data_IF_025666394577
#
_entry.id   IF_025666394577
#
_cell.length_a   1.000
_cell.length_b   1.000
_cell.length_c   1.000
_cell.angle_alpha   90.00
_cell.angle_beta   90.00
_cell.angle_gamma   90.00
#
_symmetry.space_group_name_H-M   'P 1'
#
loop_
_entity.id
_entity.type
_entity.pdbx_description
1 polymer ?
#
# COMPACT_ATOMS: atom_id res chain seq x y z
N UNK A 1 13.56 -55.91 -53.14
CA UNK A 1 13.40 -54.64 -53.15
C UNK A 1 12.02 -54.87 -51.88
N UNK A 2 12.63 -54.36 -50.93
CA UNK A 2 11.81 -54.30 -50.04
C UNK A 2 12.43 -53.25 -48.69
N UNK A 3 11.65 -51.59 -48.93
CA UNK A 3 12.09 -50.71 -48.29
C UNK A 3 10.95 -51.01 -46.51
N UNK A 4 11.92 -50.35 -45.97
CA UNK A 4 11.45 -50.51 -44.04
C UNK A 4 10.42 -49.32 -43.78
N UNK A 5 9.53 -50.12 -43.25
CA UNK A 5 8.29 -49.47 -42.48
C UNK A 5 8.87 -48.38 -41.56
N UNK A 6 8.60 -46.92 -41.62
CA UNK A 6 9.00 -46.32 -40.59
C UNK A 6 8.18 -45.96 -39.56
N UNK A 7 8.66 -45.72 -38.06
CA UNK A 7 7.63 -45.38 -37.01
C UNK A 7 6.94 -44.58 -37.01
N UNK A 8 5.70 -44.99 -36.15
CA UNK A 8 3.91 -43.86 -35.98
C UNK A 8 4.59 -42.99 -35.51
N UNK A 9 4.09 -42.15 -36.04
CA UNK A 9 4.29 -40.32 -35.22
C UNK A 9 3.16 -40.26 -34.99
N UNK A 10 2.55 -41.16 -34.06
CA UNK A 10 0.77 -41.29 -33.51
C UNK A 10 1.36 -40.88 -31.94
N UNK A 11 2.25 -41.52 -31.11
CA UNK A 11 2.41 -41.09 -29.58
C UNK A 11 2.78 -40.11 -29.19
N UNK A 12 4.05 -39.17 -30.25
CA UNK A 12 4.64 -37.86 -30.04
C UNK A 12 3.39 -36.75 -29.41
N UNK A 13 2.06 -36.93 -30.78
CA UNK A 13 1.10 -36.07 -30.98
C UNK A 13 -0.18 -35.78 -29.45
N UNK A 14 -0.12 -37.41 -29.06
CA UNK A 14 -1.47 -37.23 -27.67
C UNK A 14 -0.46 -37.11 -26.66
N UNK A 15 0.47 -37.41 -26.49
CA UNK A 15 1.62 -36.72 -25.17
C UNK A 15 1.71 -35.40 -25.52
N UNK A 16 1.82 -34.65 -26.38
CA UNK A 16 1.47 -32.78 -26.54
C UNK A 16 0.70 -32.87 -26.05
N UNK A 17 -0.51 -33.27 -26.77
CA UNK A 17 -2.25 -32.77 -26.52
C UNK A 17 -2.32 -32.62 -25.19
N UNK A 18 -1.96 -34.04 -24.14
CA UNK A 18 -2.42 -33.92 -23.06
C UNK A 18 -1.52 -33.00 -22.20
N UNK A 19 -0.68 -32.69 -22.77
CA UNK A 19 0.27 -31.57 -21.91
C UNK A 19 -0.19 -30.33 -22.09
N UNK A 20 -0.79 -30.16 -23.40
CA UNK A 20 -1.23 -28.79 -23.79
C UNK A 20 -3.05 -28.54 -22.81
N UNK A 21 -3.14 -29.68 -22.97
CA UNK A 21 -4.81 -29.69 -21.82
C UNK A 21 -4.57 -29.65 -20.56
N UNK A 22 -3.61 -30.49 -19.97
CA UNK A 22 -3.24 -29.86 -18.41
C UNK A 22 -2.75 -28.31 -18.33
N UNK A 23 -1.76 -27.70 -19.39
CA UNK A 23 -1.61 -26.22 -19.24
C UNK A 23 -2.81 -25.51 -19.23
N UNK A 24 -3.85 -25.72 -20.24
CA UNK A 24 -4.84 -24.97 -20.88
C UNK A 24 -5.71 -25.13 -19.24
N UNK A 25 -5.75 -26.27 -18.59
CA UNK A 25 -7.12 -26.55 -17.27
C UNK A 25 -5.92 -25.62 -16.81
N UNK A 26 -4.88 -25.77 -15.89
CA UNK A 26 -4.32 -25.20 -14.88
C UNK A 26 -4.40 -23.61 -15.09
N UNK A 27 -4.69 -22.74 -16.16
CA UNK A 27 -5.07 -21.57 -17.07
C UNK A 27 -6.19 -20.89 -16.44
N UNK A 28 -6.93 -22.09 -16.95
CA UNK A 28 -8.67 -21.77 -16.70
C UNK A 28 -9.09 -21.59 -15.17
N UNK A 29 -8.67 -22.67 -14.66
CA UNK A 29 -8.48 -22.12 -13.34
C UNK A 29 -8.19 -21.30 -12.55
N UNK A 30 -6.80 -20.76 -12.74
CA UNK A 30 -6.04 -19.15 -12.05
C UNK A 30 -7.63 -18.46 -12.90
N UNK A 31 -7.82 -18.15 -14.02
CA UNK A 31 -8.87 -17.03 -14.42
C UNK A 31 -9.91 -17.24 -13.66
N UNK A 32 -10.48 -18.55 -13.09
CA UNK A 32 -11.92 -18.64 -11.92
C UNK A 32 -11.11 -18.06 -10.95
N UNK A 33 -10.05 -18.36 -9.82
CA UNK A 33 -9.74 -18.09 -9.37
C UNK A 33 -10.13 -16.48 -8.97
N UNK A 34 -8.84 -15.62 -9.89
CA UNK A 34 -8.79 -14.36 -10.26
C UNK A 34 -10.66 -13.66 -10.81
N UNK A 35 -11.15 -14.47 -11.41
CA UNK A 35 -12.25 -13.79 -12.08
C UNK A 35 -13.30 -13.90 -10.50
N UNK A 36 -13.02 -15.04 -9.20
CA UNK A 36 -14.17 -15.01 -8.13
C UNK A 36 -13.81 -13.69 -7.28
N UNK A 37 -12.32 -13.93 -6.95
CA UNK A 37 -11.91 -12.81 -6.08
C UNK A 37 -11.76 -11.30 -6.77
N UNK A 38 -12.29 -10.87 -8.11
CA UNK A 38 -12.96 -9.34 -9.16
C UNK A 38 -14.50 -9.53 -8.15
N UNK A 39 -15.09 -10.64 -8.84
CA UNK A 39 -16.62 -10.69 -8.43
C UNK A 39 -16.72 -10.76 -6.82
N UNK A 40 -16.15 -10.94 -5.57
CA UNK A 40 -16.12 -10.95 -4.55
C UNK A 40 -15.71 -9.12 -4.11
N UNK A 41 -14.75 -8.54 -4.84
CA UNK A 41 -14.30 -7.26 -4.12
C UNK A 41 -15.03 -6.18 -5.47
N UNK A 42 -15.55 -6.26 -6.31
CA UNK A 42 -15.96 -5.36 -6.91
C UNK A 42 -17.27 -4.66 -6.28
N UNK A 43 -18.35 -5.59 -5.59
CA UNK A 43 -19.01 -4.66 -4.50
C UNK A 43 -18.53 -3.74 -3.34
N UNK A 44 -17.77 -4.51 -2.81
CA UNK A 44 -16.83 -3.49 -2.06
C UNK A 44 -16.00 -2.25 -2.59
N UNK A 45 -15.46 -2.00 -3.46
CA UNK A 45 -14.89 -0.95 -4.49
C UNK A 45 -16.16 0.03 -4.93
N UNK A 46 -17.14 -0.80 -5.43
CA UNK A 46 -18.74 0.06 -5.79
C UNK A 46 -18.94 0.38 -4.60
N UNK A 47 -19.22 0.27 -3.42
CA UNK A 47 -19.79 0.83 -2.21
C UNK A 47 -18.65 1.78 -1.70
N UNK A 48 -17.36 1.62 -1.93
CA UNK A 48 -16.30 2.93 -1.68
C UNK A 48 -16.34 4.08 -2.25
N UNK A 49 -16.52 3.67 -3.39
CA UNK A 49 -17.06 4.79 -4.97
C UNK A 49 -17.92 5.86 -4.55
N UNK A 50 -19.47 4.71 -4.33
CA UNK A 50 -20.37 5.64 -3.90
C UNK A 50 -20.55 6.11 -3.05
N UNK A 51 -20.03 5.59 -1.79
CA UNK A 51 -19.25 6.37 -0.71
C UNK A 51 -18.93 7.77 -0.63
N UNK A 52 -17.84 7.61 -1.43
CA UNK A 52 -17.06 9.19 -2.02
C UNK A 52 -18.14 9.74 -2.52
N UNK A 53 -18.49 9.84 -3.51
CA UNK A 53 -19.23 10.23 -4.59
C UNK A 53 -20.40 11.11 -3.79
N UNK A 54 -21.00 10.17 -2.72
CA UNK A 54 -22.47 10.80 -1.61
C UNK A 54 -21.49 12.09 -0.55
N UNK A 55 -20.49 11.77 0.05
CA UNK A 55 -19.59 12.70 0.62
C UNK A 55 -19.20 14.31 -0.55
N UNK A 56 -18.78 13.66 -1.72
CA UNK A 56 -18.89 14.95 -2.71
C UNK A 56 -20.22 15.75 -2.81
N UNK A 57 -21.21 15.01 -3.09
CA UNK A 57 -22.80 15.27 -3.13
C UNK A 57 -22.74 16.59 -1.97
N UNK A 58 -22.50 15.82 -0.58
CA UNK A 58 -22.56 16.64 0.40
C UNK A 58 -21.95 17.97 0.50
N UNK A 59 -20.52 17.95 -0.04
CA UNK A 59 -19.55 18.46 -0.19
C UNK A 59 -20.26 19.86 -1.34
N UNK A 60 -21.49 19.62 -2.05
CA UNK A 60 -21.50 20.59 -2.82
C UNK A 60 -21.23 20.61 -4.26
N UNK A 61 -20.62 18.94 -4.86
CA UNK A 61 -20.49 18.48 -6.34
C UNK A 61 -21.38 18.92 -6.96
N UNK A 62 -20.86 19.51 -8.38
CA UNK A 62 -21.77 19.74 -9.25
C UNK A 62 -22.18 18.34 -10.12
N UNK A 63 -23.27 17.93 -10.68
CA UNK A 63 -22.74 16.28 -11.72
C UNK A 63 -21.83 16.30 -12.68
N UNK A 64 -21.71 17.60 -13.56
CA UNK A 64 -20.34 17.90 -14.31
C UNK A 64 -19.10 17.37 -13.97
N UNK A 65 -19.40 17.94 -12.42
CA UNK A 65 -17.87 17.79 -12.09
C UNK A 65 -17.38 15.61 -11.29
N UNK A 66 -18.45 15.32 -10.92
CA UNK A 66 -18.63 14.24 -10.15
C UNK A 66 -18.68 13.31 -11.77
N UNK A 67 -19.36 13.63 -13.16
CA UNK A 67 -19.10 13.02 -14.40
C UNK A 67 -18.07 12.96 -14.80
N UNK A 68 -16.90 14.37 -15.00
CA UNK A 68 -15.91 14.06 -15.14
C UNK A 68 -14.59 13.58 -14.32
N UNK A 69 -14.84 13.04 -13.13
CA UNK A 69 -13.79 12.61 -11.99
C UNK A 69 -14.48 11.09 -12.41
N UNK A 70 -15.06 10.71 -12.79
CA UNK A 70 -15.92 9.41 -12.90
C UNK A 70 -15.80 8.96 -14.49
N UNK A 71 -15.46 9.34 -14.91
CA UNK A 71 -15.06 9.54 -16.67
C UNK A 71 -16.15 8.67 -17.51
N UNK A 72 -17.86 8.95 -16.94
CA UNK A 72 -19.05 9.15 -17.65
C UNK A 72 -19.59 10.20 -17.98
N UNK A 73 -20.91 10.09 -18.42
CA UNK A 73 -21.49 11.35 -18.64
C UNK A 73 -22.70 11.82 -17.40
N UNK A 74 -22.73 13.19 -17.56
CA UNK A 74 -23.41 13.91 -16.15
C UNK A 74 -24.55 13.19 -16.12
N UNK A 75 -25.77 12.26 -17.13
CA UNK A 75 -26.80 11.78 -17.14
C UNK A 75 -26.95 10.68 -16.59
N UNK A 76 -25.41 9.76 -16.90
CA UNK A 76 -24.98 8.93 -16.10
C UNK A 76 -24.93 8.58 -14.58
N UNK A 77 -24.49 9.62 -14.21
CA UNK A 77 -24.16 10.26 -12.72
C UNK A 77 -25.78 10.14 -11.62
N UNK A 78 -26.50 11.67 -12.83
CA UNK A 78 -27.84 11.79 -12.09
C UNK A 78 -28.65 11.09 -11.88
N UNK A 79 -28.57 9.88 -13.14
CA UNK A 79 -29.48 8.70 -13.37
C UNK A 79 -29.21 7.41 -11.57
N UNK A 80 -28.08 7.61 -11.39
CA UNK A 80 -27.89 6.48 -10.51
C UNK A 80 -28.37 7.35 -8.68
N UNK A 81 -27.16 8.60 -9.09
CA UNK A 81 -27.31 9.65 -7.52
C UNK A 81 -28.31 10.66 -7.42
N UNK A 82 -29.00 10.52 -8.38
CA UNK A 82 -29.99 11.91 -8.42
C UNK A 82 -31.20 11.82 -7.66
N UNK A 83 -31.47 10.51 -6.59
CA UNK A 83 -32.19 10.41 -6.03
C UNK A 83 -31.93 10.40 -4.04
N UNK A 84 -30.87 10.14 -4.00
CA UNK A 84 -29.63 9.56 -2.34
C UNK A 84 -29.69 10.91 -2.25
N UNK A 85 -30.69 11.72 -1.14
CA UNK A 85 -30.57 12.56 -0.21
C UNK A 85 -30.15 11.44 1.00
N UNK A 86 -29.10 11.54 1.63
CA UNK A 86 -28.61 10.80 2.60
C UNK A 86 -29.08 9.50 3.67
N UNK A 87 -28.51 8.60 3.24
CA UNK A 87 -28.81 7.22 4.13
C UNK A 87 -27.51 6.82 4.46
N UNK A 88 -27.40 7.05 5.40
CA UNK A 88 -26.23 6.39 6.66
C UNK A 88 -26.12 5.25 6.66
N UNK A 89 -25.16 4.63 6.06
CA UNK A 89 -24.72 3.07 6.74
C UNK A 89 -24.13 2.77 7.74
N UNK A 90 -24.82 2.40 8.47
CA UNK A 90 -24.89 1.99 10.00
C UNK A 90 -23.30 0.77 9.50
N UNK A 91 -22.40 1.03 10.49
CA UNK A 91 -21.10 -0.09 10.34
C UNK A 91 -21.74 -1.14 11.93
N UNK A 92 -21.84 -2.76 11.38
CA UNK A 92 -21.99 -3.65 12.25
C UNK A 92 -20.84 -3.57 13.42
N UNK A 93 -20.89 -3.95 14.62
CA UNK A 93 -19.77 -4.38 15.68
C UNK A 93 -19.17 -5.28 15.43
N UNK A 94 -17.90 -5.61 15.39
CA UNK A 94 -17.17 -6.79 15.25
C UNK A 94 -17.40 -8.07 16.75
N UNK A 95 -18.52 -8.12 17.07
CA UNK A 95 -18.56 -8.98 18.20
C UNK A 95 -19.22 -10.29 17.86
N UNK A 96 -19.29 -10.40 16.19
CA UNK A 96 -19.79 -11.80 16.02
C UNK A 96 -18.99 -12.50 15.04
N UNK A 97 -17.44 -12.31 14.83
CA UNK A 97 -16.53 -12.98 13.73
C UNK A 97 -16.13 -13.94 15.35
N UNK A 98 -16.45 -14.43 16.50
CA UNK A 98 -15.42 -15.37 17.19
C UNK A 98 -16.93 -16.78 17.08
N UNK A 99 -17.11 -16.99 15.97
CA UNK A 99 -17.99 -18.36 16.02
C UNK A 99 -16.77 -19.76 15.88
N UNK A 100 -16.16 -19.99 16.94
CA UNK A 100 -15.32 -21.15 16.53
C UNK A 100 -15.30 -22.05 16.32
N UNK A 101 -16.24 -22.60 15.60
CA UNK A 101 -17.16 -23.86 15.16
C UNK A 101 -17.16 -23.79 13.93
N UNK A 102 -16.46 -23.73 12.52
CA UNK A 102 -16.64 -24.27 11.53
C UNK A 102 -15.00 -23.74 10.76
N UNK A 103 -14.52 -24.63 10.62
CA UNK A 103 -13.96 -25.00 9.12
C UNK A 103 -12.21 -24.57 9.00
N UNK A 104 -11.39 -25.20 8.52
CA UNK A 104 -10.26 -25.31 8.19
C UNK A 104 -9.43 -23.81 7.44
N UNK A 105 -8.82 -23.30 7.96
CA UNK A 105 -7.62 -22.24 6.93
C UNK A 105 -7.71 -22.68 5.61
N UNK A 106 -8.43 -22.89 4.60
CA UNK A 106 -7.68 -23.36 3.35
C UNK A 106 -6.55 -23.21 2.79
N UNK A 107 -6.03 -22.28 3.65
CA UNK A 107 -4.52 -21.38 2.76
C UNK A 107 -3.69 -21.45 3.78
N UNK A 108 -3.54 -22.02 5.85
CA UNK A 108 -2.61 -21.33 6.16
C UNK A 108 -2.55 -20.73 7.05
N UNK A 109 -1.70 -20.05 8.12
CA UNK A 109 -1.55 -18.99 8.73
C UNK A 109 -0.80 -17.93 7.80
N UNK A 110 0.27 -17.94 6.71
CA UNK A 110 1.10 -17.48 5.70
C UNK A 110 0.46 -16.76 5.17
N UNK A 111 -1.44 -17.11 4.68
CA UNK A 111 -2.15 -16.04 3.53
C UNK A 111 -2.82 -14.96 4.39
N UNK A 112 -2.51 -14.96 5.68
CA UNK A 112 -3.26 -13.97 6.69
C UNK A 112 -2.39 -12.71 5.97
N UNK A 113 -3.07 -11.76 6.25
CA UNK A 113 -3.25 -10.04 5.79
C UNK A 113 -1.87 -9.81 6.83
N UNK A 114 -2.13 -9.79 8.20
CA UNK A 114 -1.54 -9.44 8.94
C UNK A 114 0.07 -10.11 8.50
N UNK A 115 0.49 -11.38 8.26
CA UNK A 115 1.63 -12.22 7.88
C UNK A 115 2.10 -11.14 6.72
N UNK A 116 1.42 -11.27 5.70
CA UNK A 116 2.08 -10.62 4.23
C UNK A 116 2.32 -9.22 4.30
N UNK A 117 1.90 -8.71 5.38
CA UNK A 117 1.66 -7.09 5.42
C UNK A 117 3.44 -7.05 6.01
N UNK A 118 3.58 -8.01 7.17
CA UNK A 118 5.16 -7.91 7.89
C UNK A 118 5.97 -8.89 6.93
N UNK A 119 5.76 -9.27 5.71
CA UNK A 119 6.66 -9.76 5.07
C UNK A 119 7.01 -8.88 3.76
N UNK A 120 5.90 -8.42 3.71
CA UNK A 120 6.37 -6.93 2.90
C UNK A 120 6.78 -6.17 3.26
N UNK A 121 6.58 -5.31 4.87
CA UNK A 121 7.04 -4.49 5.17
C UNK A 121 9.13 -4.84 5.09
N UNK A 122 9.05 -5.70 5.34
CA UNK A 122 10.63 -6.31 5.83
C UNK A 122 11.15 -6.26 3.92
N UNK A 123 10.60 -6.75 2.99
CA UNK A 123 10.89 -6.68 1.77
C UNK A 123 11.09 -5.16 1.64
N UNK A 124 10.23 -4.28 1.64
CA UNK A 124 10.57 -3.04 1.26
C UNK A 124 11.51 -2.28 2.09
N UNK A 125 11.71 -2.60 3.28
CA UNK A 125 12.61 -2.04 4.41
C UNK A 125 14.18 -2.39 3.66
N UNK A 126 14.87 -4.00 3.45
CA UNK A 126 15.70 -4.08 2.58
C UNK A 126 15.87 -3.74 1.09
N UNK A 127 14.84 -3.95 0.56
CA UNK A 127 14.90 -2.95 -0.70
C UNK A 127 15.41 -1.14 -0.87
N UNK A 128 14.94 -0.97 0.38
CA UNK A 128 14.77 0.69 0.52
C UNK A 128 16.37 1.07 1.10
N UNK A 129 16.99 0.10 1.70
CA UNK A 129 18.00 0.23 2.73
C UNK A 129 19.65 -0.01 1.57
N UNK A 130 19.26 -0.97 0.62
CA UNK A 130 20.31 -1.21 -0.72
C UNK A 130 20.09 -0.49 -1.46
N UNK A 131 18.98 0.08 -2.19
CA UNK A 131 18.90 0.44 -3.33
C UNK A 131 18.82 2.07 -2.93
N UNK A 132 18.53 2.64 -1.74
CA UNK A 132 18.88 4.28 -1.43
C UNK A 132 19.93 4.28 -0.27
N UNK A 133 19.57 3.76 0.51
CA UNK A 133 20.58 4.13 1.94
C UNK A 133 22.22 4.04 1.60
N UNK A 134 22.21 2.80 0.92
CA UNK A 134 23.79 2.39 0.92
C UNK A 134 24.22 3.11 0.24
N UNK A 135 23.74 3.45 -1.38
CA UNK A 135 24.35 4.56 -2.28
C UNK A 135 24.29 5.94 -1.81
N UNK A 136 24.12 6.77 -0.61
CA UNK A 136 23.99 7.62 -0.28
C UNK A 136 24.81 7.81 1.04
N UNK A 137 25.45 6.20 1.57
CA UNK A 137 25.80 6.16 2.85
C UNK A 137 24.96 6.38 4.05
N UNK A 138 23.25 6.21 3.51
CA UNK A 138 22.64 6.78 4.89
C UNK A 138 22.40 4.98 5.30
N UNK A 139 22.16 5.28 6.68
CA UNK A 139 21.90 4.08 7.63
C UNK A 139 19.88 4.13 7.41
N UNK A 140 19.41 3.56 7.65
CA UNK A 140 17.87 3.09 7.78
C UNK A 140 16.81 4.29 8.27
N UNK A 141 17.58 4.34 9.41
CA UNK A 141 16.65 5.43 10.37
C UNK A 141 16.86 7.29 9.91
N UNK A 142 18.34 7.13 9.26
CA UNK A 142 18.45 8.65 8.93
C UNK A 142 17.66 8.73 7.71
N UNK A 143 17.89 7.53 6.39
CA UNK A 143 17.08 8.05 5.13
C UNK A 143 15.17 8.36 5.65
N UNK A 144 14.71 7.24 6.91
CA UNK A 144 13.44 7.60 7.49
C UNK A 144 13.26 9.14 7.67
N UNK A 145 14.27 9.18 8.95
CA UNK A 145 14.26 10.94 8.85
C UNK A 145 13.98 12.06 8.20
N UNK A 146 15.06 11.55 6.92
CA UNK A 146 15.14 12.83 5.77
C UNK A 146 13.99 12.82 4.95
N UNK A 147 13.29 11.22 4.53
CA UNK A 147 11.93 11.41 3.81
C UNK A 147 10.93 12.24 5.03
N UNK A 148 10.83 11.70 5.96
CA UNK A 148 9.45 12.71 6.72
C UNK A 148 9.89 13.88 6.98
N UNK A 149 11.49 14.56 6.86
CA UNK A 149 11.49 15.81 7.09
C UNK A 149 11.25 16.64 5.96
N UNK A 150 11.60 16.10 4.25
CA UNK A 150 11.24 16.21 3.16
C UNK A 150 9.88 16.26 2.83
N UNK A 151 8.69 15.29 3.48
CA UNK A 151 7.34 15.63 3.26
C UNK A 151 6.57 16.22 4.30
N UNK A 152 7.03 17.05 5.30
CA UNK A 152 6.75 18.05 5.78
C UNK A 152 6.76 19.57 5.69
N UNK A 153 5.49 20.16 5.65
CA UNK A 153 6.49 22.07 5.67
C UNK A 153 7.30 22.50 7.04
N UNK A 154 6.70 21.41 8.29
CA UNK A 154 7.08 21.68 9.69
C UNK A 154 8.10 21.31 10.15
N UNK A 155 9.46 21.99 10.95
CA UNK A 155 10.18 21.57 11.54
C UNK A 155 9.58 20.11 12.64
N UNK A 156 10.03 18.98 12.63
CA UNK A 156 9.65 18.36 14.03
C UNK A 156 10.55 17.70 14.99
N UNK A 157 10.04 17.28 16.38
CA UNK A 157 10.91 17.13 17.13
C UNK A 157 11.37 16.12 17.19
N UNK A 158 11.83 15.39 18.29
CA UNK A 158 12.50 13.76 18.07
C UNK A 158 11.73 12.65 18.46
N UNK A 159 10.71 13.61 19.22
CA UNK A 159 9.28 12.55 19.74
C UNK A 159 8.75 12.35 18.77
N UNK A 160 8.03 13.28 17.69
CA UNK A 160 7.47 13.25 16.62
C UNK A 160 8.21 12.38 15.58
N UNK A 161 9.55 12.73 14.99
CA UNK A 161 9.83 11.41 14.55
C UNK A 161 9.76 10.30 14.58
N UNK A 162 10.10 10.01 16.17
CA UNK A 162 10.07 8.87 16.48
C UNK A 162 9.02 7.80 16.15
N UNK A 163 7.67 9.19 16.30
CA UNK A 163 6.29 8.60 16.04
C UNK A 163 6.42 8.08 14.57
N UNK A 164 6.72 9.08 13.87
CA UNK A 164 6.16 9.16 12.84
C UNK A 164 6.90 8.10 11.56
N UNK A 165 8.24 8.06 12.31
CA UNK A 165 9.71 6.87 11.54
C UNK A 165 9.35 5.30 12.14
N UNK A 166 8.31 5.30 12.79
CA UNK A 166 8.26 4.03 14.12
C UNK A 166 9.55 3.80 14.82
N UNK A 167 9.79 4.27 15.19
CA UNK A 167 11.49 4.30 15.86
C UNK A 167 11.47 4.61 17.57
N UNK A 168 12.25 4.12 18.24
CA UNK A 168 12.57 4.05 19.59
C UNK A 168 13.32 5.47 19.61
N UNK A 169 13.15 6.48 20.87
CA UNK A 169 13.56 7.52 20.77
C UNK A 169 15.39 7.41 20.69
N UNK A 170 15.91 6.75 21.34
CA UNK A 170 17.34 6.60 21.46
C UNK A 170 17.83 6.34 19.91
N UNK A 171 17.67 5.67 18.94
CA UNK A 171 17.62 5.28 17.67
C UNK A 171 17.31 6.69 16.57
N UNK A 172 16.51 7.24 17.38
CA UNK A 172 16.30 8.87 16.46
C UNK A 172 17.26 9.77 16.68
N UNK A 173 17.28 9.67 18.38
CA UNK A 173 18.22 10.82 18.86
C UNK A 173 19.63 10.90 17.98
N UNK A 174 20.22 9.76 17.75
CA UNK A 174 21.26 9.26 17.37
C UNK A 174 21.67 9.52 15.82
N UNK A 175 20.20 9.15 15.54
CA UNK A 175 20.35 9.58 13.88
C UNK A 175 20.19 10.74 13.00
N UNK A 176 19.45 11.36 13.91
CA UNK A 176 19.66 12.91 14.60
C UNK A 176 20.45 13.67 14.29
N UNK A 177 21.27 13.02 15.41
CA UNK A 177 22.74 13.92 15.65
C UNK A 177 23.97 13.38 14.46
N UNK A 178 23.87 12.11 13.78
CA UNK A 178 24.56 12.19 12.71
C UNK A 178 24.14 12.82 11.49
N UNK A 179 22.95 12.83 11.32
CA UNK A 179 22.46 13.84 10.06
C UNK A 179 22.95 16.11 10.37
N UNK A 180 23.12 16.13 11.47
CA UNK A 180 23.30 17.01 12.11
C UNK A 180 25.01 16.93 11.61
N UNK A 181 25.68 16.70 12.07
CA UNK A 181 26.74 16.20 11.91
C UNK A 181 27.43 16.29 10.36
N UNK A 182 26.41 15.45 9.18
CA UNK A 182 26.22 15.57 8.02
C UNK A 182 25.86 17.08 7.64
N UNK A 183 25.60 17.86 8.36
CA UNK A 183 24.69 18.82 7.36
C UNK A 183 24.02 18.94 6.99
N UNK A 184 23.07 17.72 7.55
CA UNK A 184 21.55 17.26 6.33
C UNK A 184 20.45 17.92 7.00
N UNK A 185 20.36 17.87 7.89
CA UNK A 185 19.24 18.94 8.80
C UNK A 185 19.81 19.87 9.68
N UNK A 186 19.03 20.53 9.72
CA UNK A 186 19.32 21.94 10.97
C UNK A 186 18.44 22.06 12.03
N UNK A 187 18.81 22.66 12.88
CA UNK A 187 18.10 23.01 14.15
C UNK A 187 16.93 23.94 14.39
N UNK A 188 15.87 24.12 14.16
CA UNK A 188 15.02 25.12 14.27
C UNK A 188 15.35 25.67 15.64
N UNK A 189 15.22 26.70 15.81
CA UNK A 189 15.28 27.36 17.31
C UNK A 189 14.49 27.68 17.10
N UNK A 190 13.62 27.95 19.12
CA UNK A 190 13.69 29.06 19.66
C UNK A 190 13.07 28.69 21.53
N UNK A 191 14.70 29.21 21.72
CA UNK A 191 14.52 29.42 23.36
C UNK A 191 15.06 27.76 23.76
N UNK A 192 16.23 28.18 24.69
CA UNK A 192 16.97 27.05 26.08
C UNK A 192 16.35 25.93 26.01
N UNK A 193 14.72 26.41 26.48
CA UNK A 193 13.64 25.83 27.25
C UNK A 193 12.88 24.68 26.69
N UNK A 194 12.68 24.68 25.09
CA UNK A 194 12.04 24.27 24.46
C UNK A 194 12.39 23.12 23.76
N UNK A 195 12.46 22.24 23.77
CA UNK A 195 12.67 20.66 22.69
C UNK A 195 13.24 21.03 21.50
N UNK A 196 14.15 20.84 20.74
CA UNK A 196 14.65 21.32 19.38
C UNK A 196 13.70 20.37 18.62
N UNK A 197 13.56 20.75 17.36
CA UNK A 197 12.45 21.14 15.94
C UNK A 197 13.79 20.75 15.03
N UNK A 198 13.54 20.12 14.03
CA UNK A 198 14.45 20.12 13.18
C UNK A 198 13.96 19.80 11.85
N UNK A 199 14.70 20.91 10.66
CA UNK A 199 13.94 20.75 9.45
C UNK A 199 14.91 20.06 8.45
N UNK A 200 15.18 20.02 6.88
CA UNK A 200 16.38 19.59 5.90
C UNK A 200 17.02 21.21 5.54
N UNK A 201 18.21 20.33 5.44
CA UNK A 201 19.22 21.80 5.61
C UNK A 201 18.90 22.10 3.78
N UNK A 202 19.68 22.73 3.14
CA UNK A 202 19.95 23.34 1.80
C UNK A 202 20.79 21.92 1.78
N UNK A 203 21.82 21.45 2.09
CA UNK A 203 22.06 20.47 1.51
C UNK A 203 21.40 19.07 1.38
N UNK A 204 20.55 18.60 2.46
CA UNK A 204 19.45 17.63 2.91
C UNK A 204 18.82 17.35 1.84
N UNK A 205 18.11 18.79 1.52
CA UNK A 205 17.46 19.29 -0.14
C UNK A 205 17.33 18.74 -1.01
N UNK A 206 18.78 19.31 -1.70
CA UNK A 206 19.82 18.38 -2.55
C UNK A 206 19.77 17.02 -2.30
N UNK A 207 20.41 16.33 -1.78
CA UNK A 207 19.91 14.59 -1.25
C UNK A 207 18.47 14.04 -1.59
N UNK A 208 17.73 14.78 -0.92
CA UNK A 208 16.43 14.29 -1.10
C UNK A 208 15.77 13.69 -2.42
N UNK A 209 16.25 15.41 -3.13
CA UNK A 209 16.15 15.71 -4.47
C UNK A 209 16.88 14.59 -5.67
N UNK A 210 17.69 14.28 -5.17
CA UNK A 210 18.99 13.52 -5.89
C UNK A 210 18.54 12.12 -5.77
N UNK A 211 18.01 11.60 -4.72
CA UNK A 211 17.07 10.10 -4.36
C UNK A 211 16.00 9.70 -5.00
N UNK A 212 15.20 11.41 -5.33
CA UNK A 212 14.05 10.96 -5.71
C UNK A 212 13.48 10.06 -7.15
N UNK A 213 14.48 10.58 -8.38
CA UNK A 213 13.97 9.71 -9.70
C UNK A 213 14.76 8.08 -9.59
N UNK A 214 15.45 7.98 -8.48
CA UNK A 214 15.96 6.43 -8.03
C UNK A 214 14.82 5.82 -7.09
N UNK A 215 14.16 6.47 -6.61
CA UNK A 215 13.00 6.12 -5.75
C UNK A 215 11.91 5.86 -6.74
N UNK A 216 11.52 6.74 -7.60
CA UNK A 216 10.38 6.43 -8.77
C UNK A 216 11.01 5.00 -9.79
N UNK A 217 12.13 5.11 -9.99
CA UNK A 217 12.51 4.08 -10.88
C UNK A 217 11.65 2.59 -10.30
N UNK A 218 12.63 2.47 -8.83
CA UNK A 218 11.94 1.33 -8.56
C UNK A 218 10.31 0.95 -7.83
N UNK A 219 9.69 2.30 -7.71
CA UNK A 219 8.60 2.52 -7.59
C UNK A 219 7.43 1.54 -8.74
N UNK A 220 8.24 2.05 -9.87
CA UNK A 220 7.94 1.55 -11.50
C UNK A 220 7.83 -0.20 -11.13
N UNK A 221 9.01 -0.96 -10.78
CA UNK A 221 9.62 -1.79 -10.45
C UNK A 221 8.55 -2.55 -9.43
N UNK A 222 8.03 -2.13 -8.66
CA UNK A 222 7.44 -2.68 -7.68
C UNK A 222 6.05 -2.72 -7.95
N UNK A 223 5.34 -1.79 -8.44
CA UNK A 223 4.06 -1.94 -8.81
C UNK A 223 3.91 -2.25 -10.73
N UNK A 224 4.77 -2.62 -11.27
CA UNK A 224 4.52 -3.20 -12.57
C UNK A 224 3.58 -2.80 -13.15
N UNK A 225 2.57 -3.72 -13.58
CA UNK A 225 1.62 -3.04 -14.18
C UNK A 225 0.12 -2.63 -13.10
N UNK A 226 0.44 -2.30 -11.93
CA UNK A 226 -0.92 -2.16 -11.01
C UNK A 226 -0.63 -0.54 -10.92
N UNK A 227 -1.88 -0.22 -11.00
CA UNK A 227 -2.24 1.68 -10.92
C UNK A 227 -1.49 1.77 -9.73
N UNK A 228 -0.78 3.73 -9.45
CA UNK A 228 -0.59 3.68 -8.46
C UNK A 228 -1.45 4.16 -7.38
N UNK A 229 -2.42 4.93 -7.16
CA UNK A 229 -3.67 5.66 -7.20
C UNK A 229 -4.35 3.97 -6.55
N UNK A 230 -4.25 3.43 -7.25
CA UNK A 230 -5.60 1.95 -6.89
C UNK A 230 -4.29 1.31 -5.82
N UNK A 231 -3.11 1.04 -5.52
CA UNK A 231 -2.25 0.18 -4.73
C UNK A 231 -2.25 1.62 -3.28
N UNK A 232 -1.99 3.09 -3.49
CA UNK A 232 -2.64 3.86 -2.40
C UNK A 232 -3.74 3.79 -1.63
N UNK A 233 -4.42 3.92 -2.10
CA UNK A 233 -5.74 3.71 -1.59
C UNK A 233 -6.23 2.43 -0.73
N UNK A 234 -5.61 1.25 -1.14
CA UNK A 234 -5.72 0.34 -0.46
C UNK A 234 -4.71 0.37 1.05
N UNK A 235 -3.48 1.16 0.69
CA UNK A 235 -2.61 0.73 1.76
C UNK A 235 -3.14 2.12 2.74
N UNK A 236 -3.84 3.09 2.19
CA UNK A 236 -4.66 4.02 3.25
C UNK A 236 -5.61 3.26 4.08
N UNK A 237 -6.74 2.87 3.77
CA UNK A 237 -7.46 1.89 4.42
C UNK A 237 -6.92 0.74 5.14
N UNK A 238 -6.04 -0.14 4.84
CA UNK A 238 -5.31 -0.73 5.37
C UNK A 238 -4.54 0.30 7.03
N UNK A 239 -3.98 1.26 6.33
CA UNK A 239 -3.20 1.87 7.85
C UNK A 239 -4.48 2.60 8.85
N UNK A 240 -5.31 3.27 7.99
CA UNK A 240 -6.35 3.58 8.82
C UNK A 240 -6.98 2.35 9.83
N UNK A 241 -7.32 1.00 9.10
CA UNK A 241 -7.95 0.22 10.06
C UNK A 241 -6.69 -0.75 10.91
N UNK A 242 -5.62 -0.55 10.85
CA UNK A 242 -4.55 -0.87 11.62
C UNK A 242 -4.53 0.05 12.73
N UNK A 243 -4.69 1.45 12.66
CA UNK A 243 -4.35 2.44 13.48
C UNK A 243 -5.50 2.24 14.55
N UNK A 244 -6.57 2.17 13.67
CA UNK A 244 -7.69 1.82 14.15
C UNK A 244 -7.45 0.53 15.59
N UNK A 245 -6.88 -0.35 15.13
CA UNK A 245 -7.26 -1.77 15.94
C UNK A 245 -6.34 -0.88 17.01
N UNK A 246 -4.90 -0.30 16.96
CA UNK A 246 -3.97 -0.50 18.11
C UNK A 246 -4.87 0.73 18.88
N UNK A 247 -5.36 1.77 18.67
CA UNK A 247 -6.33 2.32 19.75
C UNK A 247 -7.30 1.84 20.41
N UNK A 248 -7.86 0.70 20.16
CA UNK A 248 -8.75 -0.74 20.29
C UNK A 248 -8.42 -0.91 21.49
N UNK A 249 -7.04 -1.49 20.65
CA UNK A 249 -6.23 -2.28 21.76
C UNK A 249 -5.45 -1.97 23.01
N UNK A 250 -5.53 -0.51 23.49
CA UNK A 250 -5.43 -0.21 24.60
C UNK A 250 -6.58 0.15 25.80
N UNK A 251 -6.64 -0.93 26.74
CA UNK A 251 -7.50 -0.72 27.62
C UNK A 251 -7.48 0.53 28.32
N UNK A 252 -8.12 0.89 29.02
CA UNK A 252 -7.97 2.24 29.60
C UNK A 252 -8.08 1.51 30.56
N UNK A 253 -7.12 2.14 31.83
CA UNK A 253 -6.76 1.77 33.17
C UNK A 253 -6.04 0.04 33.15
N UNK A 254 -4.89 0.46 33.30
CA UNK A 254 -4.20 -0.87 34.44
C UNK A 254 -3.38 0.27 35.61
#
# INVERSE_FOLDING_TARGET
MSEPDGPTDSGSRTAKKSFENETIHAALAEVAVRGALLRECIPMFEQYRDESIETAIDAGATWTQLAKALGVTPQAVHKRFGARGATTLKSKPLSRLIDRSSGAHPHGISHLVMVRLGRLAELTNRATDNGIGVPYGLRRTELRILRVLDSQSESQGVAELGRLCGVDKASVSRAVHQLLTRGLIDRTVDSAESAAHFCLSPAGTRLTGEMAPLALARQEIVLGPLPAAGVNAILDVLSSNLEKLLDSTIPDGL
#
